data_IF_031933577854
#
_entry.id   IF_031933577854
#
_cell.length_a   1.000
_cell.length_b   1.000
_cell.length_c   1.000
_cell.angle_alpha   90.00
_cell.angle_beta   90.00
_cell.angle_gamma   90.00
#
_symmetry.space_group_name_H-M   'P 1'
#
loop_
_entity.id
_entity.type
_entity.pdbx_description
1 polymer ?
#
# COMPACT_ATOMS: atom_id res chain seq x y z
N UNK A 1 13.14 6.65 27.47
CA UNK A 1 14.35 6.75 26.63
C UNK A 1 14.01 7.85 26.27
N UNK A 2 14.76 8.72 26.21
CA UNK A 2 14.76 10.20 25.46
C UNK A 2 14.74 10.34 24.16
N UNK A 3 14.06 9.92 23.21
CA UNK A 3 14.17 10.29 21.73
C UNK A 3 15.03 11.75 21.73
N UNK A 4 16.30 11.70 20.80
CA UNK A 4 16.76 12.96 20.40
C UNK A 4 16.39 13.94 19.73
N UNK A 5 16.17 14.80 19.82
CA UNK A 5 15.80 16.10 19.07
C UNK A 5 17.30 16.51 18.60
N UNK A 6 17.63 16.22 17.17
CA UNK A 6 18.50 16.90 16.71
C UNK A 6 17.61 18.11 16.06
N UNK A 7 18.03 19.47 16.66
CA UNK A 7 17.80 20.63 15.81
C UNK A 7 18.51 20.29 14.78
N UNK A 8 18.29 19.90 13.15
CA UNK A 8 19.04 20.07 12.17
C UNK A 8 19.09 21.48 11.55
N UNK A 9 19.69 22.69 11.80
CA UNK A 9 19.85 24.42 11.71
C UNK A 9 20.32 23.56 10.12
N UNK A 10 19.33 23.65 9.39
CA UNK A 10 19.88 23.12 7.74
C UNK A 10 18.50 24.27 7.08
N UNK A 11 18.79 25.37 6.49
CA UNK A 11 17.90 26.45 5.46
C UNK A 11 18.23 24.92 3.92
N UNK A 12 17.21 24.08 4.63
CA UNK A 12 16.78 23.77 3.36
C UNK A 12 15.09 23.89 3.09
N UNK A 13 15.07 23.95 1.57
CA UNK A 13 13.42 24.55 1.02
C UNK A 13 12.40 23.64 1.94
N UNK A 14 12.33 22.67 2.53
CA UNK A 14 11.61 21.86 2.77
C UNK A 14 11.08 22.13 4.66
N UNK A 15 10.44 22.68 4.87
CA UNK A 15 10.04 23.08 6.27
C UNK A 15 9.72 21.66 6.51
N UNK A 16 10.18 20.90 7.39
CA UNK A 16 9.85 19.32 8.24
C UNK A 16 9.40 20.16 9.64
N UNK A 17 8.44 20.07 10.21
CA UNK A 17 7.59 20.20 10.77
C UNK A 17 7.93 18.62 11.51
N UNK A 18 8.75 19.08 12.66
CA UNK A 18 9.16 17.59 13.66
C UNK A 18 8.11 17.50 14.61
N UNK A 19 7.36 16.67 14.85
CA UNK A 19 6.40 16.45 15.47
C UNK A 19 6.91 15.94 16.95
N UNK A 20 7.20 16.74 18.17
CA UNK A 20 7.61 16.28 19.15
C UNK A 20 6.47 16.04 20.14
N UNK A 21 6.28 14.44 20.45
CA UNK A 21 5.10 13.54 21.35
C UNK A 21 6.32 13.46 23.08
N UNK A 22 6.13 13.75 24.36
CA UNK A 22 7.04 13.36 25.32
C UNK A 22 6.97 11.95 25.92
N UNK A 23 5.44 11.76 25.50
CA UNK A 23 5.01 10.26 25.60
C UNK A 23 3.61 10.30 24.63
N UNK A 24 3.17 8.38 24.15
CA UNK A 24 2.34 7.95 23.84
C UNK A 24 0.83 9.07 24.56
N UNK A 25 1.11 9.34 25.90
CA UNK A 25 -0.22 9.52 26.69
C UNK A 25 -0.51 11.39 25.97
N UNK A 26 0.25 11.91 25.35
CA UNK A 26 -0.10 12.82 24.80
C UNK A 26 -0.83 12.97 23.37
N UNK A 27 -1.02 11.32 22.76
CA UNK A 27 -1.72 11.38 21.78
C UNK A 27 -3.44 11.42 21.81
N UNK A 28 -3.77 11.83 21.15
CA UNK A 28 -5.67 12.44 21.42
C UNK A 28 -6.34 11.92 20.04
N UNK A 29 -7.28 11.15 20.79
CA UNK A 29 -8.14 10.79 19.69
C UNK A 29 -7.78 9.05 19.52
N UNK A 30 -8.92 8.63 18.88
CA UNK A 30 -8.93 7.29 18.18
C UNK A 30 -8.47 6.89 16.83
N UNK A 31 -7.84 6.23 16.49
CA UNK A 31 -7.73 5.35 14.51
C UNK A 31 -9.56 5.16 14.78
N UNK A 32 -10.37 5.89 13.64
CA UNK A 32 -11.19 4.91 13.44
C UNK A 32 -11.43 3.89 13.05
N UNK A 33 -12.33 2.37 12.79
CA UNK A 33 -12.34 1.87 12.56
C UNK A 33 -13.26 1.45 11.08
N UNK A 34 -13.03 0.06 10.33
CA UNK A 34 -13.53 -0.05 9.57
C UNK A 34 -13.64 -2.07 9.16
N UNK A 35 -14.46 -2.27 8.21
CA UNK A 35 -14.44 -3.83 8.27
C UNK A 35 -14.17 -4.09 6.63
N UNK A 36 -13.28 -4.70 6.14
CA UNK A 36 -13.16 -6.22 5.19
C UNK A 36 -14.49 -7.93 5.25
N UNK A 37 -15.42 -8.00 4.95
CA UNK A 37 -16.10 -9.11 5.24
C UNK A 37 -15.47 -9.21 7.08
N UNK A 38 -15.63 -10.28 7.71
CA UNK A 38 -15.21 -9.94 9.38
C UNK A 38 -13.89 -9.54 9.73
N UNK A 39 -13.25 -9.12 8.91
CA UNK A 39 -12.45 -8.39 9.28
C UNK A 39 -11.78 -7.16 9.86
N UNK A 40 -11.77 -6.80 11.07
CA UNK A 40 -11.50 -5.23 11.30
C UNK A 40 -10.67 -4.63 11.33
N UNK A 41 -10.23 -3.38 10.54
CA UNK A 41 -9.05 -2.67 10.09
C UNK A 41 -9.22 -1.26 10.81
N UNK A 42 -8.21 -0.78 11.13
CA UNK A 42 -8.20 0.28 11.17
C UNK A 42 -7.97 1.15 9.66
N UNK A 43 -8.88 2.61 9.96
CA UNK A 43 -8.49 3.49 8.95
C UNK A 43 -7.61 3.73 8.44
N UNK A 44 -6.36 3.93 9.39
CA UNK A 44 -5.37 4.40 8.94
C UNK A 44 -4.42 3.07 8.72
N UNK A 45 -3.98 2.45 7.46
CA UNK A 45 -3.08 1.48 6.94
C UNK A 45 -1.64 1.50 6.81
N UNK A 46 -0.52 1.34 7.62
CA UNK A 46 1.00 1.36 7.08
C UNK A 46 0.73 0.55 5.83
N UNK A 47 2.05 1.14 5.06
CA UNK A 47 2.54 0.71 3.65
C UNK A 47 3.72 0.09 4.13
N UNK A 48 4.01 -0.62 3.30
CA UNK A 48 5.21 -1.62 3.46
C UNK A 48 6.27 -1.68 2.47
N UNK A 49 6.36 -0.50 1.30
CA UNK A 49 7.50 -0.43 0.68
C UNK A 49 8.61 0.01 1.05
N UNK A 50 8.65 1.24 2.04
CA UNK A 50 10.24 1.51 2.66
C UNK A 50 10.90 -0.34 3.13
N UNK A 51 9.83 -0.58 3.89
CA UNK A 51 10.74 -1.72 4.63
C UNK A 51 11.36 -3.02 3.40
N UNK A 52 10.88 -2.81 2.18
CA UNK A 52 11.67 -3.24 1.09
C UNK A 52 12.69 -2.18 0.03
N UNK A 53 12.34 -1.08 0.85
CA UNK A 53 13.77 -0.49 -0.14
C UNK A 53 12.76 0.04 -1.50
N UNK A 54 11.76 0.00 -2.02
CA UNK A 54 11.21 0.59 -3.16
C UNK A 54 10.17 1.86 -2.55
N UNK A 55 11.11 3.00 -2.68
CA UNK A 55 11.12 4.20 -2.87
C UNK A 55 10.30 5.20 -3.43
N UNK A 56 10.30 4.90 -5.15
CA UNK A 56 9.72 5.24 -5.67
C UNK A 56 10.52 6.78 -6.19
N UNK A 57 11.42 6.96 -6.06
CA UNK A 57 12.06 8.23 -6.42
C UNK A 57 13.03 7.84 -7.72
N UNK A 58 12.04 7.61 -8.94
CA UNK A 58 12.50 7.54 -10.33
C UNK A 58 14.08 6.91 -10.26
N UNK A 59 14.89 7.24 -11.42
CA UNK A 59 16.13 6.65 -11.71
C UNK A 59 17.26 6.88 -10.24
N UNK A 60 16.66 7.44 -9.73
CA UNK A 60 18.03 8.14 -8.38
C UNK A 60 17.69 6.55 -7.11
N UNK A 61 19.04 5.35 -8.25
CA UNK A 61 19.58 4.38 -7.37
C UNK A 61 19.67 4.21 -5.58
N UNK A 62 20.44 5.12 -5.46
CA UNK A 62 21.20 5.52 -4.05
C UNK A 62 20.07 5.54 -2.88
N UNK A 63 18.51 6.32 -3.35
CA UNK A 63 17.18 5.93 -2.53
C UNK A 63 17.02 5.03 -2.36
N UNK A 64 16.67 4.25 -2.62
CA UNK A 64 16.64 2.85 -2.53
C UNK A 64 17.48 2.00 -1.39
N UNK A 65 19.03 2.34 -1.75
CA UNK A 65 19.88 1.69 -0.88
C UNK A 65 19.98 2.50 0.99
N UNK A 66 20.14 4.35 0.66
CA UNK A 66 19.66 4.61 1.69
C UNK A 66 18.42 4.44 2.73
N UNK A 67 17.47 4.00 1.87
CA UNK A 67 15.89 3.17 2.90
C UNK A 67 16.41 2.12 3.30
N UNK A 68 16.66 1.28 2.76
CA UNK A 68 16.95 -0.22 3.57
C UNK A 68 18.11 -0.13 4.66
N UNK A 69 19.25 0.98 4.10
CA UNK A 69 20.03 1.42 5.58
C UNK A 69 19.23 2.03 6.79
N UNK A 70 18.79 2.90 6.23
CA UNK A 70 17.71 3.53 7.37
C UNK A 70 16.84 2.21 8.07
N UNK A 71 15.92 1.97 7.42
CA UNK A 71 14.89 0.88 7.86
C UNK A 71 15.03 -0.78 8.20
N UNK A 72 16.63 -0.63 9.71
CA UNK A 72 16.59 -1.89 9.89
C UNK A 72 15.42 -2.67 10.45
N UNK A 73 16.27 -3.79 11.08
CA UNK A 73 14.78 -4.70 11.22
C UNK A 73 14.28 -3.88 12.61
N UNK A 74 15.32 -3.39 13.53
CA UNK A 74 14.78 -3.00 15.00
C UNK A 74 14.55 -1.70 14.42
N UNK A 75 14.40 -0.85 13.59
CA UNK A 75 13.54 0.56 13.37
C UNK A 75 12.13 0.54 12.78
N UNK A 76 11.96 -0.86 11.67
CA UNK A 76 10.56 -1.36 11.69
C UNK A 76 9.78 -1.43 12.76
N UNK A 77 10.25 -3.19 13.57
CA UNK A 77 10.11 -3.62 14.84
C UNK A 77 8.98 -2.00 15.61
N UNK A 78 10.18 -1.05 15.77
CA UNK A 78 9.56 -0.26 16.85
C UNK A 78 8.77 0.43 16.18
N UNK A 79 8.31 0.52 14.77
CA UNK A 79 7.34 1.60 14.21
C UNK A 79 5.98 0.53 14.36
N UNK A 80 5.98 -0.37 14.10
CA UNK A 80 5.27 -1.23 14.50
C UNK A 80 4.52 -1.17 15.37
N UNK A 81 5.45 -1.23 16.87
CA UNK A 81 4.95 -1.34 18.13
C UNK A 81 4.14 -0.02 18.30
N UNK A 82 4.85 1.40 18.10
CA UNK A 82 4.55 2.25 17.60
C UNK A 82 2.95 2.47 17.42
N UNK A 83 2.81 1.60 16.02
CA UNK A 83 1.19 2.46 15.10
C UNK A 83 0.90 0.97 15.87
N UNK A 84 0.96 -0.09 17.01
CA UNK A 84 -0.06 -0.49 17.34
C UNK A 84 -0.82 0.30 18.52
N UNK A 85 0.39 1.10 19.21
CA UNK A 85 -0.14 1.39 20.08
C UNK A 85 -1.48 3.06 19.96
N UNK A 86 -0.77 3.40 18.62
CA UNK A 86 -2.01 4.60 18.03
C UNK A 86 -3.17 3.81 17.72
N UNK A 87 -3.28 2.28 17.53
CA UNK A 87 -4.57 2.16 17.44
C UNK A 87 -4.30 1.12 15.80
N UNK A 88 -3.72 1.31 15.23
CA UNK A 88 -3.21 1.10 13.77
C UNK A 88 -2.54 -0.52 13.35
N UNK A 89 -3.72 -1.08 12.76
CA UNK A 89 -3.33 -2.88 13.51
C UNK A 89 -3.15 -3.34 11.70
N UNK A 90 -3.18 -2.58 11.22
CA UNK A 90 -2.45 -3.61 9.75
C UNK A 90 -1.92 -2.69 9.36
N UNK A 91 -1.11 -3.87 7.80
CA UNK A 91 0.20 -3.07 6.78
C UNK A 91 -0.06 -3.87 5.86
N UNK A 92 -0.12 -3.11 4.28
CA UNK A 92 -0.29 -3.73 3.15
C UNK A 92 1.02 -3.74 2.66
N UNK A 93 1.55 -4.94 2.14
CA UNK A 93 3.24 -5.28 2.00
C UNK A 93 3.00 -6.35 1.26
N UNK A 94 4.34 -6.20 0.62
CA UNK A 94 4.77 -7.70 -0.40
C UNK A 94 5.18 -8.32 0.52
N UNK A 95 5.15 -10.00 0.05
CA UNK A 95 5.71 -11.13 0.40
C UNK A 95 7.15 -11.30 0.91
N UNK A 96 7.85 -10.69 0.07
CA UNK A 96 9.36 -10.19 -0.17
C UNK A 96 9.30 -9.72 1.65
N UNK A 97 8.87 -9.09 2.20
CA UNK A 97 8.96 -8.25 3.59
C UNK A 97 8.79 -9.04 4.52
N UNK A 98 8.10 -10.45 4.87
CA UNK A 98 7.15 -10.78 5.51
C UNK A 98 8.15 -11.34 7.01
N UNK A 99 9.24 -11.33 6.74
CA UNK A 99 10.45 -11.94 7.64
C UNK A 99 10.40 -10.96 8.52
N UNK A 100 10.17 -9.77 8.65
CA UNK A 100 10.63 -8.91 9.99
C UNK A 100 9.16 -9.06 10.23
N UNK A 101 7.91 -9.12 9.79
CA UNK A 101 6.87 -9.10 10.52
C UNK A 101 6.62 -10.14 11.68
N UNK A 102 6.70 -11.29 10.72
CA UNK A 102 7.17 -12.48 11.65
C UNK A 102 8.12 -12.61 12.41
N UNK A 103 9.30 -12.05 12.67
CA UNK A 103 9.93 -11.75 13.58
C UNK A 103 9.10 -10.70 14.61
N UNK A 104 8.58 -10.15 14.28
CA UNK A 104 8.15 -8.71 15.02
C UNK A 104 7.25 -9.46 16.03
N UNK A 105 6.55 -10.53 15.41
CA UNK A 105 5.45 -11.01 15.80
C UNK A 105 5.83 -12.12 16.88
N UNK A 106 6.87 -13.03 16.83
CA UNK A 106 7.48 -13.79 17.38
C UNK A 106 8.42 -13.25 18.77
N UNK A 107 9.13 -12.31 18.36
CA UNK A 107 9.56 -11.99 19.62
C UNK A 107 9.34 -10.86 20.85
N UNK A 108 7.93 -9.84 20.11
CA UNK A 108 7.12 -8.90 20.99
C UNK A 108 6.06 -9.15 21.04
N UNK A 109 5.01 -10.32 20.74
CA UNK A 109 3.78 -10.71 20.45
C UNK A 109 2.60 -9.53 19.99
N UNK A 110 3.46 -9.05 18.69
CA UNK A 110 2.70 -8.30 18.26
C UNK A 110 1.72 -8.69 17.62
N UNK A 111 0.61 -8.00 17.04
CA UNK A 111 -0.70 -8.35 16.00
C UNK A 111 -0.69 -7.97 15.02
N UNK A 112 -0.37 -7.02 14.61
CA UNK A 112 -0.16 -6.19 13.34
C UNK A 112 -0.63 -7.42 12.00
N UNK A 113 -1.50 -7.51 11.45
CA UNK A 113 -1.89 -7.69 10.56
C UNK A 113 -1.45 -7.89 9.03
N UNK A 114 -1.70 -8.87 8.28
CA UNK A 114 -0.85 -8.29 7.18
C UNK A 114 -1.93 -8.63 5.84
N UNK A 115 -1.83 -7.40 5.23
CA UNK A 115 -2.24 -7.48 3.86
C UNK A 115 -2.00 -7.90 3.00
N UNK A 116 -1.63 -9.02 2.07
CA UNK A 116 -0.24 -9.07 0.78
C UNK A 116 -0.67 -8.51 -0.45
N UNK A 117 0.11 -8.20 -0.92
CA UNK A 117 -0.23 -7.74 -2.80
C UNK A 117 -0.28 -9.02 -3.34
N UNK A 118 0.37 -10.66 -3.07
CA UNK A 118 0.84 -11.13 -3.83
C UNK A 118 1.94 -11.32 -4.78
N UNK A 119 2.75 -10.43 -4.93
CA UNK A 119 3.36 -9.77 -5.79
C UNK A 119 5.08 -10.03 -6.28
N UNK A 120 4.83 -11.87 -5.39
CA UNK A 120 6.17 -12.88 -5.49
C UNK A 120 5.61 -13.72 -6.22
N UNK A 121 6.64 -14.80 -6.79
CA UNK A 121 6.46 -16.41 -7.25
C UNK A 121 6.25 -15.68 -8.70
N UNK A 122 5.85 -16.61 -9.16
CA UNK A 122 5.55 -16.70 -10.94
C UNK A 122 4.43 -16.06 -11.32
N UNK A 123 3.58 -16.50 -10.91
CA UNK A 123 2.32 -15.88 -11.57
C UNK A 123 1.21 -15.35 -9.56
N UNK A 124 0.04 -15.34 -9.95
CA UNK A 124 -0.84 -14.25 -8.83
C UNK A 124 -1.10 -15.82 -7.59
N UNK A 125 -1.20 -16.94 -8.51
CA UNK A 125 -1.60 -18.42 -7.72
C UNK A 125 -0.47 -18.86 -6.50
N UNK A 126 0.39 -18.97 -7.28
CA UNK A 126 1.77 -19.15 -6.58
C UNK A 126 2.39 -17.88 -5.31
N UNK A 127 1.96 -16.41 -6.12
CA UNK A 127 2.13 -15.58 -5.04
C UNK A 127 0.89 -15.47 -3.71
N UNK A 128 0.01 -16.11 -4.49
CA UNK A 128 -1.15 -16.54 -3.01
C UNK A 128 -1.12 -17.41 -1.98
N UNK A 129 -0.25 -18.79 -2.47
CA UNK A 129 0.08 -19.78 -1.42
C UNK A 129 1.54 -18.94 -0.72
N UNK A 130 2.21 -18.38 -1.27
CA UNK A 130 3.03 -17.67 -0.29
C UNK A 130 2.40 -16.67 1.14
N UNK A 131 1.39 -16.11 0.30
CA UNK A 131 1.46 -15.01 1.22
C UNK A 131 0.42 -15.87 2.27
N UNK A 132 -0.12 -16.83 2.21
CA UNK A 132 -0.72 -18.08 2.89
C UNK A 132 -0.04 -18.47 3.93
N UNK A 133 1.00 -19.02 3.43
CA UNK A 133 1.82 -19.51 4.25
C UNK A 133 2.64 -18.45 5.43
N UNK A 134 3.20 -17.08 4.94
CA UNK A 134 3.81 -16.41 5.49
C UNK A 134 3.11 -15.62 6.34
N UNK A 135 1.50 -15.97 6.67
CA UNK A 135 0.58 -15.08 7.68
C UNK A 135 -0.59 -14.09 7.45
N UNK A 136 -0.58 -14.12 5.72
CA UNK A 136 -1.68 -13.09 5.25
C UNK A 136 -3.05 -13.35 6.12
N UNK A 137 -3.39 -11.90 6.58
CA UNK A 137 -4.89 -11.90 6.91
C UNK A 137 -5.36 -11.22 5.75
N UNK A 138 -5.09 -10.93 4.85
CA UNK A 138 -6.66 -10.51 3.69
C UNK A 138 -5.19 -10.42 2.44
N UNK A 139 -5.53 -11.08 1.09
CA UNK A 139 -4.77 -11.02 0.11
C UNK A 139 -5.06 -10.19 -1.33
N UNK A 140 -4.65 -9.65 -2.28
CA UNK A 140 -4.91 -9.02 -3.34
C UNK A 140 -4.10 -9.41 -4.17
N UNK A 141 -4.64 -9.16 -5.72
CA UNK A 141 -3.59 -9.12 -7.36
C UNK A 141 -2.83 -7.80 -7.07
N UNK A 142 -1.35 -8.09 -7.04
CA UNK A 142 -0.69 -7.06 -7.43
C UNK A 142 -1.28 -5.80 -8.16
N UNK A 143 -0.95 -5.00 -8.22
CA UNK A 143 -1.46 -3.80 -8.81
C UNK A 143 -1.34 -3.27 -10.03
N UNK A 144 0.49 -3.41 -9.72
CA UNK A 144 1.42 -3.24 -11.17
C UNK A 144 0.82 -4.32 -12.16
N UNK A 145 0.94 -5.66 -11.90
CA UNK A 145 0.90 -6.69 -12.87
C UNK A 145 -0.49 -6.62 -13.40
N UNK A 146 -1.46 -6.59 -12.44
CA UNK A 146 -2.56 -6.64 -13.33
C UNK A 146 -3.22 -5.17 -13.45
N UNK A 147 -2.23 -4.14 -13.71
CA UNK A 147 -2.39 -3.08 -15.01
C UNK A 147 -1.79 -3.24 -16.33
N UNK A 148 -0.54 -3.80 -16.28
CA UNK A 148 0.18 -4.25 -17.67
C UNK A 148 -0.33 -5.14 -17.89
N UNK A 149 -1.43 -6.39 -17.72
CA UNK A 149 -2.19 -7.41 -18.16
C UNK A 149 -3.28 -7.14 -19.21
N UNK A 150 -4.12 -6.22 -18.35
CA UNK A 150 -5.05 -5.54 -18.47
C UNK A 150 -5.10 -4.57 -19.53
N UNK A 151 -4.38 -3.03 -19.72
CA UNK A 151 -3.49 -2.61 -20.50
C UNK A 151 -3.43 -3.04 -22.28
N UNK A 152 -2.52 -4.67 -22.08
CA UNK A 152 -1.84 -5.19 -22.92
C UNK A 152 -3.35 -6.12 -23.79
N UNK A 153 -4.47 -5.90 -22.91
CA UNK A 153 -5.55 -6.57 -23.43
C UNK A 153 -5.56 -8.08 -23.19
N UNK A 154 -4.99 -8.82 -22.73
CA UNK A 154 -4.41 -9.75 -21.73
C UNK A 154 -5.91 -10.70 -21.23
N UNK A 155 -6.92 -10.97 -22.09
CA UNK A 155 -8.40 -11.72 -21.62
C UNK A 155 -7.68 -12.74 -20.59
N UNK A 156 -6.97 -13.43 -20.68
CA UNK A 156 -7.11 -14.62 -19.56
C UNK A 156 -6.72 -14.22 -18.16
N UNK A 157 -6.47 -12.69 -17.78
CA UNK A 157 -5.99 -12.21 -16.34
C UNK A 157 -7.25 -12.25 -15.72
N UNK A 158 -8.57 -11.88 -16.53
CA UNK A 158 -10.00 -11.96 -15.65
C UNK A 158 -9.89 -13.67 -14.98
N UNK A 159 -9.31 -14.79 -16.00
CA UNK A 159 -9.80 -15.84 -15.93
C UNK A 159 -8.84 -16.33 -14.21
N UNK A 160 -7.64 -15.75 -14.39
CA UNK A 160 -7.02 -15.65 -12.84
C UNK A 160 -7.41 -14.48 -11.97
N UNK A 161 -7.48 -14.10 -12.09
CA UNK A 161 -8.05 -13.08 -10.93
C UNK A 161 -9.38 -13.90 -10.09
N UNK A 162 -10.01 -14.14 -11.35
CA UNK A 162 -11.38 -15.10 -10.68
C UNK A 162 -10.97 -16.23 -9.50
N UNK A 163 -10.15 -17.48 -10.44
CA UNK A 163 -9.53 -18.10 -9.90
C UNK A 163 -8.80 -18.10 -8.32
N UNK A 164 -7.64 -16.77 -8.26
CA UNK A 164 -7.22 -16.17 -7.36
C UNK A 164 -7.59 -15.82 -6.28
N UNK A 165 -9.27 -15.06 -6.50
CA UNK A 165 -10.03 -15.10 -5.59
C UNK A 165 -10.50 -16.10 -4.78
N UNK A 166 -10.87 -17.02 -5.46
CA UNK A 166 -11.61 -18.36 -5.00
C UNK A 166 -10.60 -18.67 -4.36
N UNK A 167 -9.16 -18.73 -5.16
CA UNK A 167 -8.37 -19.62 -3.71
C UNK A 167 -7.98 -18.90 -2.59
N UNK A 168 -7.99 -17.73 -2.66
CA UNK A 168 -8.02 -16.78 -1.03
C UNK A 168 -9.34 -17.31 -0.49
N UNK A 169 -10.21 -17.35 -0.85
CA UNK A 169 -11.17 -17.47 0.13
C UNK A 169 -11.78 -18.76 0.47
N UNK A 170 -10.47 -19.30 0.42
CA UNK A 170 -10.52 -21.23 0.13
C UNK A 170 -9.87 -21.16 1.58
N UNK A 171 -8.88 -20.37 1.55
CA UNK A 171 -8.10 -19.57 2.53
C UNK A 171 -8.90 -19.42 4.27
N UNK A 172 -10.07 -19.16 3.67
CA UNK A 172 -11.22 -18.47 5.04
C UNK A 172 -10.55 -16.60 4.89
N UNK A 173 -9.85 -16.31 4.01
CA UNK A 173 -9.58 -14.81 3.85
C UNK A 173 -10.26 -13.95 2.92
N UNK A 174 -10.51 -12.64 3.13
CA UNK A 174 -10.62 -11.48 2.44
C UNK A 174 -9.60 -11.59 0.64
N UNK A 175 -10.63 -11.73 0.03
CA UNK A 175 -9.98 -11.84 -1.30
C UNK A 175 -9.94 -10.08 -2.54
N UNK A 176 -9.23 -10.13 -2.50
CA UNK A 176 -9.16 -8.41 -3.56
C UNK A 176 -8.32 -8.52 -4.23
N UNK A 177 -8.75 -7.24 -5.05
CA UNK A 177 -7.98 -6.73 -6.64
C UNK A 177 -7.46 -5.26 -6.45
N UNK A 178 -5.90 -5.25 -6.46
CA UNK A 178 -5.35 -4.23 -6.93
C UNK A 178 -5.02 -3.38 -8.02
N UNK A 179 -4.99 -2.24 -8.27
CA UNK A 179 -4.77 -1.33 -9.22
C UNK A 179 -4.40 -0.25 -9.11
N UNK A 180 -3.36 0.30 -10.05
CA UNK A 180 -3.50 2.21 -10.15
C UNK A 180 -3.99 2.80 -11.09
N UNK A 181 -4.48 1.99 -12.48
CA UNK A 181 -5.26 2.47 -13.32
C UNK A 181 -6.61 2.25 -12.37
N UNK A 182 -7.76 3.70 -12.99
CA UNK A 182 -8.83 2.96 -12.93
C UNK A 182 -9.74 2.36 -14.06
N UNK A 183 -9.32 2.28 -14.95
CA UNK A 183 -9.57 1.88 -16.68
C UNK A 183 -9.51 0.21 -16.07
N UNK A 184 -8.44 0.02 -15.11
CA UNK A 184 -8.01 -1.58 -14.95
C UNK A 184 -9.38 -2.12 -13.56
N UNK A 185 -9.68 -1.26 -12.75
CA UNK A 185 -11.15 -1.68 -12.16
C UNK A 185 -12.34 -1.46 -12.60
N UNK A 186 -12.35 -0.81 -13.69
CA UNK A 186 -13.81 -0.56 -14.60
C UNK A 186 -13.92 -2.03 -15.41
N UNK A 187 -12.56 -2.52 -15.82
CA UNK A 187 -12.75 -3.50 -16.49
C UNK A 187 -12.83 -4.80 -15.98
N UNK A 188 -12.06 -4.62 -14.97
CA UNK A 188 -12.70 -5.52 -13.73
C UNK A 188 -13.95 -6.27 -13.65
N UNK A 189 -15.21 -5.02 -13.46
CA UNK A 189 -16.15 -4.66 -13.05
C UNK A 189 -17.23 -5.27 -14.46
N UNK A 190 -16.49 -4.39 -15.56
CA UNK A 190 -17.16 -5.12 -16.89
C UNK A 190 -17.28 -6.59 -17.29
N UNK A 191 -16.58 -7.33 -16.96
CA UNK A 191 -15.67 -8.62 -16.82
C UNK A 191 -16.52 -9.42 -15.64
N UNK A 192 -17.08 -8.97 -14.87
CA UNK A 192 -18.07 -9.83 -13.60
C UNK A 192 -16.82 -9.51 -12.32
N UNK A 193 -15.61 -9.79 -12.55
CA UNK A 193 -14.95 -9.71 -11.26
C UNK A 193 -15.19 -8.90 -9.96
N UNK A 194 -15.76 -9.88 -8.82
CA UNK A 194 -16.26 -9.38 -8.12
C UNK A 194 -15.66 -10.02 -6.44
N UNK A 195 -14.60 -9.16 -6.29
CA UNK A 195 -13.68 -9.16 -4.78
C UNK A 195 -14.57 -9.14 -3.24
N UNK A 196 -14.04 -9.02 -2.26
CA UNK A 196 -14.02 -8.65 -1.19
C UNK A 196 -14.03 -7.05 -0.69
N UNK A 197 -12.89 -6.70 -1.65
CA UNK A 197 -12.47 -5.68 -1.41
C UNK A 197 -11.41 -5.06 -2.61
N UNK A 198 -10.91 -3.95 -2.71
CA UNK A 198 -10.60 -3.53 -3.58
C UNK A 198 -9.28 -2.43 -2.91
N UNK A 199 -8.13 -2.72 -3.71
CA UNK A 199 -6.66 -1.80 -3.14
C UNK A 199 -6.57 -0.85 -4.64
N UNK A 200 -7.24 0.49 -4.52
CA UNK A 200 -6.12 1.52 -5.71
C UNK A 200 -6.51 3.00 -5.27
N UNK A 201 -4.83 3.47 -6.31
CA UNK A 201 -4.19 4.67 -5.65
C UNK A 201 -5.25 5.56 -6.07
N UNK A 202 -4.70 6.72 -4.88
CA UNK A 202 -5.83 7.83 -4.99
C UNK A 202 -4.70 8.95 -4.30
N UNK A 203 -4.62 9.71 -5.02
CA UNK A 203 -4.06 11.17 -4.62
C UNK A 203 -4.31 12.71 -5.54
N UNK A 204 -4.44 13.83 -4.71
CA UNK A 204 -4.40 14.94 -5.36
C UNK A 204 -3.24 15.43 -6.48
N UNK A 205 -3.22 15.87 -7.41
CA UNK A 205 -2.08 16.36 -8.39
C UNK A 205 -1.27 17.91 -7.76
N UNK A 206 -1.92 18.28 -6.66
CA UNK A 206 -1.56 19.46 -5.73
C UNK A 206 0.10 19.32 -5.47
N UNK A 207 1.26 19.26 -6.04
CA UNK A 207 2.38 18.86 -6.19
C UNK A 207 3.31 19.04 -7.52
N UNK A 208 4.35 20.05 -6.84
CA UNK A 208 4.94 20.80 -8.43
C UNK A 208 5.64 19.89 -9.20
N UNK A 209 6.04 17.92 -9.19
CA UNK A 209 6.32 17.25 -9.76
C UNK A 209 5.09 16.19 -10.18
N UNK A 210 4.22 16.71 -9.97
CA UNK A 210 3.26 15.95 -10.60
C UNK A 210 3.16 15.81 -12.36
N UNK A 211 2.72 15.16 -12.73
CA UNK A 211 2.40 14.48 -14.38
C UNK A 211 1.39 14.87 -14.67
N UNK A 212 1.06 16.59 -16.00
CA UNK A 212 -0.06 16.49 -15.94
C UNK A 212 -0.79 16.00 -17.47
N UNK A 213 0.73 16.10 -17.85
CA UNK A 213 0.32 15.03 -19.27
C UNK A 213 0.00 13.41 -19.59
N UNK A 214 -1.37 13.50 -19.53
CA UNK A 214 -2.21 12.43 -18.86
C UNK A 214 -2.20 11.89 -20.01
N UNK A 215 -2.26 11.90 -21.38
CA UNK A 215 -2.47 11.19 -22.50
C UNK A 215 -1.45 10.33 -23.19
N UNK A 216 0.04 10.60 -22.32
CA UNK A 216 1.53 9.66 -23.10
C UNK A 216 2.08 9.24 -21.81
N UNK A 217 1.36 8.93 -20.37
CA UNK A 217 2.73 8.86 -19.08
C UNK A 217 1.33 8.16 -18.23
N UNK A 218 1.39 7.20 -18.18
CA UNK A 218 0.49 5.89 -17.46
C UNK A 218 1.89 4.87 -16.78
N UNK A 219 1.07 4.53 -15.45
CA UNK A 219 2.03 2.92 -14.67
C UNK A 219 2.68 2.14 -15.94
N UNK A 220 2.35 2.35 -17.25
CA UNK A 220 2.37 0.93 -17.91
C UNK A 220 3.53 1.87 -19.45
N UNK A 221 3.58 2.51 -18.83
CA UNK A 221 4.10 3.58 -19.85
C UNK A 221 5.83 3.86 -19.75
N UNK A 222 6.71 3.68 -20.79
CA UNK A 222 7.79 3.70 -20.32
C UNK A 222 8.99 5.22 -20.32
N UNK A 223 7.61 6.12 -20.46
CA UNK A 223 8.21 7.32 -20.17
C UNK A 223 7.35 7.69 -18.73
N UNK A 224 6.85 6.93 -18.17
CA UNK A 224 6.26 7.22 -16.89
C UNK A 224 6.73 7.78 -15.45
N UNK A 225 6.66 8.82 -14.65
CA UNK A 225 7.42 9.35 -13.95
C UNK A 225 6.71 8.50 -12.33
N UNK A 226 7.70 8.70 -11.75
CA UNK A 226 7.31 7.11 -10.17
C UNK A 226 7.11 7.99 -9.14
N UNK A 227 6.35 9.13 -9.13
CA UNK A 227 5.10 10.00 -8.18
C UNK A 227 3.97 10.01 -8.36
N UNK A 228 3.54 9.71 -9.80
CA UNK A 228 1.90 10.30 -10.33
C UNK A 228 1.51 8.97 -10.73
N UNK A 229 0.21 8.49 -9.48
CA UNK A 229 -0.17 7.16 -9.96
C UNK A 229 -1.52 6.85 -10.07
N UNK A 230 -1.81 8.51 -10.19
CA UNK A 230 -3.39 8.70 -10.25
C UNK A 230 -3.70 9.52 -10.90
N UNK A 231 -3.97 9.27 -12.20
CA UNK A 231 -4.04 9.95 -13.16
C UNK A 231 -5.25 11.10 -13.37
N UNK A 232 -6.14 10.17 -12.34
CA UNK A 232 -7.82 10.69 -12.84
C UNK A 232 -8.49 10.59 -11.45
N UNK A 233 -7.75 10.99 -10.57
CA UNK A 233 -8.25 11.34 -9.10
C UNK A 233 -10.19 11.22 -8.78
N UNK A 234 -10.41 12.50 -9.17
CA UNK A 234 -12.04 12.79 -9.38
C UNK A 234 -12.88 11.70 -9.85
N UNK A 235 -12.63 10.87 -11.28
CA UNK A 235 -13.03 9.81 -11.72
C UNK A 235 -12.80 8.70 -11.07
N UNK A 236 -11.53 8.53 -10.27
CA UNK A 236 -11.65 7.32 -9.41
C UNK A 236 -12.77 7.50 -7.67
N UNK A 237 -12.46 8.67 -6.93
CA UNK A 237 -13.50 8.72 -6.23
C UNK A 237 -15.05 8.61 -6.52
N UNK A 238 -15.24 9.32 -8.11
CA UNK A 238 -16.82 8.79 -8.24
C UNK A 238 -17.03 7.84 -8.41
N UNK A 239 -16.29 6.87 -9.30
CA UNK A 239 -16.46 5.70 -9.70
C UNK A 239 -16.44 4.20 -8.34
N UNK A 240 -15.54 4.56 -7.88
CA UNK A 240 -14.99 3.91 -6.78
C UNK A 240 -16.51 4.05 -5.67
N UNK A 241 -16.96 4.93 -5.03
CA UNK A 241 -17.31 5.60 -4.13
C UNK A 241 -19.39 4.71 -4.74
N UNK A 242 -19.04 4.07 -5.95
CA UNK A 242 -20.78 3.50 -6.46
C UNK A 242 -20.60 2.04 -6.20
N UNK A 243 -19.28 1.17 -5.43
CA UNK A 243 -18.79 -0.05 -5.51
C UNK A 243 -19.72 -0.32 -4.42
N UNK A 244 -19.96 -1.38 -4.52
CA UNK A 244 -20.87 -1.68 -2.89
C UNK A 244 -19.39 -2.56 -2.30
N UNK A 245 -18.57 -2.92 -2.85
CA UNK A 245 -17.02 -3.49 -1.97
C UNK A 245 -16.65 -2.40 -1.50
N UNK A 246 -16.04 -2.43 0.01
CA UNK A 246 -15.10 -1.22 0.29
C UNK A 246 -13.74 -1.01 -0.16
N UNK A 247 -13.05 0.16 0.24
CA UNK A 247 -11.78 -0.45 -0.96
C UNK A 247 -10.49 0.39 -0.13
N UNK A 248 -9.80 0.74 -0.04
CA UNK A 248 -8.34 0.81 0.40
C UNK A 248 -7.40 1.97 -0.57
N UNK A 249 -7.79 3.23 -0.01
CA UNK A 249 -7.25 4.11 -1.27
C UNK A 249 -5.41 4.18 -0.68
N UNK A 250 -4.83 3.78 -1.57
CA UNK A 250 -3.29 3.83 -1.54
C UNK A 250 -2.74 4.69 -1.62
N UNK A 251 -1.16 5.08 -1.53
CA UNK A 251 -0.01 6.28 -2.12
C UNK A 251 -0.69 7.36 -1.96
N UNK A 252 -1.87 7.73 -0.99
CA UNK A 252 -2.75 9.01 -0.57
C UNK A 252 -1.58 10.29 -0.54
N UNK A 253 -0.56 10.14 -0.27
CA UNK A 253 0.14 11.12 -0.08
C UNK A 253 1.35 10.96 -1.72
N UNK A 254 1.10 10.52 -2.51
CA UNK A 254 1.31 10.45 -3.94
C UNK A 254 2.88 9.72 -3.79
N UNK A 255 2.98 8.72 -3.10
CA UNK A 255 4.80 7.95 -2.47
C UNK A 255 5.51 9.18 -1.90
N UNK A 256 4.95 10.52 -1.14
CA UNK A 256 5.80 11.22 -0.59
C UNK A 256 5.76 12.43 -1.00
N UNK A 257 5.51 12.80 -2.01
CA UNK A 257 5.31 14.21 -2.87
C UNK A 257 4.43 15.21 -1.81
N UNK A 258 3.19 14.57 -1.57
CA UNK A 258 2.52 15.43 -0.84
C UNK A 258 2.36 15.42 0.88
N UNK A 259 2.47 16.41 1.23
CA UNK A 259 2.95 16.55 2.91
C UNK A 259 1.33 16.41 3.67
N UNK A 260 1.49 15.86 4.67
CA UNK A 260 0.32 15.48 5.20
C UNK A 260 -0.24 16.91 5.85
N UNK A 261 -1.35 16.87 5.87
CA UNK A 261 -1.80 18.45 6.68
C UNK A 261 -2.27 18.09 8.04
N UNK A 262 -1.69 19.05 8.71
CA UNK A 262 -1.82 18.79 10.33
C UNK A 262 -2.89 19.66 10.61
#
# INVERSE_FOLDING_TARGET
>A
KKFLTQNVDGVTSATVKSFQFASLDDLKGTVPKGKIGDMELSRLIMGGNLIGGWGHARDLIYVDELIKKYHSDEKVMQTFELAENCGINAIIVNPATFRVINKYWHETGGKIKIISDCGVGKDFLEGIELSAKGGASAMYSHGGKTDARVYANDLSVYDELARGLELIRSYGKPAGIGAHRIETIQACVEHGIKPDFWVKTLHSHDYWSAQLDLEKKDVTDPGWKDNNFCLKPQETIDFMSNLEQPWIAFKTLAAGALKPEV
#
